data_IF_172273320594
#
_entry.id   IF_172273320594
#
_cell.length_a   1.000
_cell.length_b   1.000
_cell.length_c   1.000
_cell.angle_alpha   90.00
_cell.angle_beta   90.00
_cell.angle_gamma   90.00
#
_symmetry.space_group_name_H-M   'P 1'
#
loop_
_entity.id
_entity.type
_entity.pdbx_description
1 polymer ?
#
# COMPACT_ATOMS: atom_id res chain seq x y z
N UNK A 1 46.50 -7.65 -29.88
CA UNK A 1 46.55 -8.52 -28.47
C UNK A 1 46.42 -6.68 -27.54
N UNK A 2 44.80 -6.84 -27.11
CA UNK A 2 44.76 -6.11 -26.00
C UNK A 2 43.37 -6.40 -25.28
N UNK A 3 43.57 -6.49 -23.93
CA UNK A 3 43.02 -7.61 -23.22
C UNK A 3 42.08 -6.96 -22.35
N UNK A 4 40.85 -7.10 -22.52
CA UNK A 4 39.50 -6.26 -22.09
C UNK A 4 39.56 -6.52 -20.31
N UNK A 5 39.76 -5.58 -19.37
CA UNK A 5 39.19 -6.04 -17.90
C UNK A 5 38.28 -5.34 -17.53
N UNK A 6 37.09 -6.09 -17.06
CA UNK A 6 35.96 -5.83 -16.46
C UNK A 6 36.21 -5.29 -14.91
N UNK A 7 35.80 -4.68 -14.46
CA UNK A 7 35.98 -4.13 -12.87
C UNK A 7 34.67 -4.66 -12.12
N UNK A 8 34.78 -5.27 -11.24
CA UNK A 8 33.82 -5.67 -10.27
C UNK A 8 33.48 -4.87 -8.89
N UNK A 9 32.81 -3.60 -9.31
CA UNK A 9 32.71 -2.51 -8.62
C UNK A 9 31.42 -2.61 -8.39
N UNK A 10 30.61 -2.89 -8.67
CA UNK A 10 29.10 -2.57 -8.49
C UNK A 10 28.31 -2.94 -6.57
N UNK A 11 29.00 -4.63 -7.18
CA UNK A 11 28.47 -4.98 -5.59
C UNK A 11 28.72 -4.62 -4.09
N UNK A 12 30.21 -3.94 -4.10
CA UNK A 12 31.06 -3.59 -2.60
C UNK A 12 30.26 -2.18 -2.61
N UNK A 13 29.38 -1.62 -3.18
CA UNK A 13 28.83 -0.09 -2.88
C UNK A 13 27.55 -0.23 -2.51
N UNK A 14 26.24 -1.66 -2.74
CA UNK A 14 25.04 -1.96 -2.20
C UNK A 14 25.71 -2.48 -0.67
N UNK A 15 26.48 -2.96 -0.24
CA UNK A 15 26.45 -3.57 0.69
C UNK A 15 27.24 -2.54 1.81
N UNK A 16 27.89 -1.64 1.20
CA UNK A 16 28.13 -0.58 1.98
C UNK A 16 27.60 0.62 2.78
N UNK A 17 26.45 0.75 1.74
CA UNK A 17 25.25 1.68 2.08
C UNK A 17 24.33 0.79 3.19
N UNK A 18 24.35 -0.38 2.99
CA UNK A 18 23.18 -1.02 4.07
C UNK A 18 23.92 -1.19 5.40
N UNK A 19 25.05 -1.68 5.42
CA UNK A 19 25.54 -0.96 6.52
C UNK A 19 25.93 0.44 7.14
N UNK A 20 25.81 1.57 6.59
CA UNK A 20 25.56 3.06 7.08
C UNK A 20 24.33 2.71 7.56
N UNK A 21 23.29 2.46 7.01
CA UNK A 21 21.08 2.42 7.21
C UNK A 21 21.49 1.80 8.93
N UNK A 22 22.05 0.57 9.08
CA UNK A 22 21.74 -0.47 10.20
C UNK A 22 22.69 0.44 11.21
N UNK A 23 23.87 1.07 11.08
CA UNK A 23 24.91 2.06 12.19
C UNK A 23 23.90 3.15 13.14
N UNK A 24 23.00 3.74 11.84
CA UNK A 24 22.17 4.66 11.72
C UNK A 24 21.03 4.87 12.80
N UNK A 25 20.79 3.00 12.50
CA UNK A 25 19.68 2.65 13.33
C UNK A 25 19.66 2.11 14.81
N UNK A 26 20.77 1.84 15.19
CA UNK A 26 20.99 1.13 16.00
C UNK A 26 21.64 2.70 17.19
N UNK A 27 22.11 3.63 16.76
CA UNK A 27 22.66 4.78 17.51
C UNK A 27 21.34 5.01 18.34
N UNK A 28 20.44 5.33 17.86
CA UNK A 28 19.20 6.01 18.36
C UNK A 28 18.07 5.23 19.59
N UNK A 29 18.81 3.99 19.32
CA UNK A 29 18.34 3.01 20.75
C UNK A 29 18.94 3.02 22.33
N UNK A 30 19.79 3.68 22.34
CA UNK A 30 20.49 3.55 23.48
C UNK A 30 20.28 4.77 24.11
N UNK A 31 18.93 5.13 24.87
CA UNK A 31 18.63 5.98 25.64
C UNK A 31 17.43 5.50 26.57
N UNK A 32 16.74 4.58 27.21
CA UNK A 32 16.04 4.24 27.82
C UNK A 32 16.45 2.71 28.94
N UNK A 33 16.60 2.74 30.18
CA UNK A 33 17.14 1.95 30.98
C UNK A 33 15.82 0.84 31.04
N UNK A 34 16.02 -0.59 31.01
CA UNK A 34 15.07 -1.52 31.73
C UNK A 34 14.88 -1.23 32.97
N UNK A 35 13.88 -1.01 33.56
CA UNK A 35 13.35 -1.54 34.83
C UNK A 35 13.24 -3.12 35.16
N UNK A 36 13.86 -3.69 36.20
CA UNK A 36 13.48 -5.44 36.45
C UNK A 36 12.41 -5.88 36.73
N UNK A 37 12.15 -6.85 35.97
CA UNK A 37 10.27 -7.73 36.72
C UNK A 37 10.74 -8.36 37.68
N UNK A 38 9.80 -8.40 38.44
CA UNK A 38 8.92 -8.80 39.88
C UNK A 38 8.40 -10.12 39.38
N UNK A 39 8.12 -11.62 39.92
CA UNK A 39 7.76 -12.59 39.95
C UNK A 39 6.13 -12.36 39.68
N UNK A 40 5.16 -12.95 38.90
CA UNK A 40 4.08 -13.08 38.87
C UNK A 40 3.61 -14.43 39.74
N UNK A 41 2.74 -14.10 40.73
CA UNK A 41 1.84 -15.27 41.26
C UNK A 41 0.73 -16.00 40.82
N UNK A 42 0.66 -17.19 40.71
CA UNK A 42 -0.58 -17.86 40.39
C UNK A 42 -1.80 -17.89 41.01
N UNK A 43 -2.94 -17.98 40.65
CA UNK A 43 -4.18 -18.53 41.35
C UNK A 43 -4.68 -19.82 40.77
N UNK A 44 -4.61 -21.03 41.59
CA UNK A 44 -5.31 -21.83 40.85
C UNK A 44 -6.77 -21.86 41.76
N UNK A 45 -7.94 -21.83 40.33
CA UNK A 45 -9.43 -22.25 40.45
C UNK A 45 -9.78 -23.77 40.45
N UNK A 46 -9.98 -24.45 41.64
CA UNK A 46 -10.70 -25.76 41.72
C UNK A 46 -12.37 -25.87 40.57
N UNK A 47 -12.46 -26.79 39.88
CA UNK A 47 -13.34 -26.98 38.88
C UNK A 47 -14.27 -28.14 39.92
N UNK A 48 -15.87 -27.62 40.14
CA UNK A 48 -16.72 -28.61 40.48
C UNK A 48 -17.70 -29.12 39.54
N UNK A 49 -17.81 -30.58 39.53
CA UNK A 49 -19.01 -31.30 39.54
C UNK A 49 -19.56 -31.51 38.81
N UNK A 50 -19.54 -33.13 38.12
CA UNK A 50 -20.17 -33.59 37.37
C UNK A 50 -21.43 -34.09 38.10
N UNK A 51 -22.84 -34.17 37.09
CA UNK A 51 -23.77 -34.29 37.35
C UNK A 51 -24.88 -35.26 36.03
N UNK A 52 -25.08 -36.39 36.20
CA UNK A 52 -25.85 -37.07 34.84
C UNK A 52 -27.13 -36.75 34.57
N UNK A 53 -27.72 -37.59 33.60
CA UNK A 53 -29.05 -37.36 32.52
C UNK A 53 -29.87 -37.82 32.64
N UNK A 54 -31.28 -37.44 32.40
CA UNK A 54 -32.32 -37.40 32.39
C UNK A 54 -33.44 -36.70 31.83
N UNK A 55 -34.69 -37.13 31.13
CA UNK A 55 -34.61 -37.91 29.45
C UNK A 55 -35.68 -36.67 28.92
N UNK A 56 -35.79 -37.22 27.72
CA UNK A 56 -36.00 -37.01 26.62
C UNK A 56 -37.82 -36.48 26.59
N UNK A 57 -38.36 -35.63 26.15
CA UNK A 57 -39.87 -35.40 25.48
C UNK A 57 -39.60 -34.93 23.85
N UNK A 58 -40.48 -35.60 23.25
CA UNK A 58 -40.05 -35.67 21.94
C UNK A 58 -40.98 -34.29 21.62
N UNK A 59 -41.02 -33.03 21.01
CA UNK A 59 -41.71 -32.19 20.06
C UNK A 59 -42.02 -32.34 18.41
N UNK A 60 -42.85 -31.78 17.92
CA UNK A 60 -43.38 -32.44 16.38
C UNK A 60 -42.72 -31.51 15.60
N UNK A 61 -42.37 -32.75 14.07
CA UNK A 61 -41.76 -31.87 13.23
C UNK A 61 -43.09 -31.37 12.41
N UNK A 62 -42.43 -29.90 11.50
CA UNK A 62 -43.29 -28.83 11.08
C UNK A 62 -42.79 -29.22 9.15
N UNK A 63 -42.98 -29.97 8.75
CA UNK A 63 -43.58 -29.70 6.92
C UNK A 63 -42.40 -29.10 6.30
N UNK A 64 -42.04 -29.83 5.11
CA UNK A 64 -41.14 -29.34 3.71
C UNK A 64 -41.64 -27.83 3.69
N UNK A 65 -40.35 -27.15 3.44
CA UNK A 65 -40.03 -25.99 2.68
C UNK A 65 -39.73 -26.05 0.92
N UNK A 66 -40.21 -25.31 0.08
CA UNK A 66 -40.21 -25.48 -1.13
C UNK A 66 -38.92 -25.09 -1.70
N UNK A 67 -38.04 -26.22 -2.75
CA UNK A 67 -36.92 -25.64 -3.28
C UNK A 67 -36.66 -24.41 -3.63
N UNK A 68 -35.73 -24.00 -3.86
CA UNK A 68 -35.16 -22.72 -4.68
C UNK A 68 -35.27 -23.04 -6.23
N UNK A 69 -35.99 -22.43 -7.56
CA UNK A 69 -35.89 -23.29 -9.00
C UNK A 69 -34.32 -22.95 -8.68
N UNK A 70 -33.30 -23.61 -9.67
CA UNK A 70 -32.12 -23.48 -10.56
C UNK A 70 -31.62 -22.61 -11.41
N UNK A 71 -30.76 -21.99 -11.00
CA UNK A 71 -30.64 -21.14 -11.93
C UNK A 71 -30.38 -21.35 -13.19
N UNK A 72 -30.99 -20.71 -14.45
CA UNK A 72 -30.64 -20.94 -15.57
C UNK A 72 -29.30 -20.85 -16.32
N UNK A 73 -29.17 -21.63 -17.03
CA UNK A 73 -27.51 -22.50 -17.16
C UNK A 73 -26.91 -21.58 -18.00
N UNK A 74 -25.62 -21.56 -18.45
CA UNK A 74 -24.43 -20.77 -18.41
C UNK A 74 -24.54 -20.60 -19.84
N UNK A 75 -24.10 -19.35 -19.91
CA UNK A 75 -24.48 -18.13 -20.60
C UNK A 75 -22.61 -18.59 -21.84
N UNK A 76 -22.81 -18.37 -22.62
CA UNK A 76 -21.60 -18.44 -23.77
C UNK A 76 -20.92 -17.23 -23.25
N UNK A 77 -19.29 -17.33 -24.31
CA UNK A 77 -18.36 -16.64 -23.92
C UNK A 77 -18.69 -14.94 -24.34
N UNK A 78 -18.38 -14.13 -22.58
CA UNK A 78 -18.82 -12.68 -22.91
C UNK A 78 -18.03 -11.90 -24.26
N UNK A 79 -18.74 -10.98 -24.74
CA UNK A 79 -18.26 -10.29 -25.97
C UNK A 79 -16.60 -10.21 -25.37
N UNK A 80 -15.86 -10.06 -26.20
CA UNK A 80 -14.82 -9.61 -26.91
C UNK A 80 -14.63 -8.44 -25.43
N UNK A 81 -13.87 -7.96 -24.36
CA UNK A 81 -13.66 -6.66 -23.52
C UNK A 81 -13.25 -5.78 -24.65
N UNK A 82 -14.35 -4.54 -24.74
CA UNK A 82 -14.17 -3.33 -25.43
C UNK A 82 -12.82 -3.00 -25.57
N UNK A 83 -11.62 -2.96 -25.85
CA UNK A 83 -10.65 -2.48 -25.47
C UNK A 83 -10.62 -1.53 -24.50
N UNK A 84 -9.87 -1.34 -22.89
CA UNK A 84 -9.88 -0.50 -22.09
C UNK A 84 -9.37 1.04 -22.34
N UNK A 85 -9.82 1.79 -22.87
CA UNK A 85 -9.21 2.95 -23.36
C UNK A 85 -8.99 3.81 -22.33
N UNK A 86 -9.40 3.99 -20.61
CA UNK A 86 -9.18 4.31 -19.58
C UNK A 86 -9.50 3.96 -18.70
N UNK A 87 -9.00 3.87 -17.37
CA UNK A 87 -9.34 3.71 -16.01
C UNK A 87 -10.43 3.46 -15.36
N UNK A 88 -11.03 4.89 -15.54
CA UNK A 88 -12.31 5.27 -15.48
C UNK A 88 -13.60 4.71 -16.22
N UNK A 89 -13.14 4.49 -17.85
CA UNK A 89 -14.03 4.09 -18.52
C UNK A 89 -13.85 2.13 -18.34
N UNK A 90 -13.15 1.50 -17.30
CA UNK A 90 -13.12 -0.06 -17.32
C UNK A 90 -13.30 -0.07 -15.76
N UNK A 91 -14.20 0.88 -15.02
CA UNK A 91 -14.94 0.89 -13.27
C UNK A 91 -13.97 1.62 -12.82
N UNK A 92 -12.24 1.40 -12.80
CA UNK A 92 -11.72 1.70 -11.82
C UNK A 92 -11.54 3.35 -11.53
N UNK A 93 -10.77 3.31 -10.03
CA UNK A 93 -11.12 4.65 -9.82
C UNK A 93 -10.20 6.05 -10.58
N UNK A 94 -10.93 7.23 -10.96
CA UNK A 94 -10.60 8.22 -11.55
C UNK A 94 -10.88 9.46 -10.96
N UNK A 95 -10.29 10.72 -11.38
CA UNK A 95 -10.64 12.03 -10.52
C UNK A 95 -12.19 12.15 -10.46
N UNK A 96 -13.32 11.20 -11.08
CA UNK A 96 -14.69 11.61 -10.89
C UNK A 96 -15.23 10.62 -9.68
N UNK A 97 -14.19 9.92 -9.30
CA UNK A 97 -14.96 8.58 -8.66
C UNK A 97 -14.00 9.02 -6.96
N UNK A 98 -12.78 9.74 -7.05
CA UNK A 98 -11.96 10.14 -5.99
C UNK A 98 -12.17 11.32 -5.46
N UNK A 99 -11.99 11.12 -4.04
CA UNK A 99 -11.81 12.56 -3.66
C UNK A 99 -12.85 13.12 -2.62
N UNK A 100 -13.15 14.21 -2.18
CA UNK A 100 -14.24 14.96 -1.45
C UNK A 100 -15.32 14.75 -1.95
N UNK A 101 -16.55 14.65 -1.52
CA UNK A 101 -18.24 14.63 -1.96
C UNK A 101 -18.67 15.31 -1.55
N UNK A 102 -18.28 16.36 -0.79
CA UNK A 102 -18.83 17.63 -0.44
C UNK A 102 -17.88 19.12 -0.10
N UNK A 103 -18.83 20.35 -0.33
CA UNK A 103 -17.64 21.57 -0.82
C UNK A 103 -16.99 21.04 1.40
N UNK A 104 -15.96 22.02 0.53
CA UNK A 104 -14.85 21.85 2.14
C UNK A 104 -14.45 23.50 2.60
N UNK A 105 -14.18 23.73 3.67
CA UNK A 105 -14.11 24.78 4.43
C UNK A 105 -12.93 25.03 4.70
N UNK A 106 -11.89 25.96 4.33
CA UNK A 106 -10.54 26.32 4.81
C UNK A 106 -10.32 26.29 6.07
N UNK A 107 -8.79 25.40 6.22
CA UNK A 107 -8.11 25.51 7.22
C UNK A 107 -6.79 25.52 6.98
N UNK A 108 -6.32 26.59 7.18
CA UNK A 108 -4.75 27.45 7.08
C UNK A 108 -4.41 26.65 8.54
N UNK A 109 -4.09 25.55 9.05
CA UNK A 109 -3.30 24.72 10.11
C UNK A 109 -2.05 25.02 10.39
N UNK A 110 -1.30 24.85 8.83
CA UNK A 110 0.18 24.22 8.71
C UNK A 110 0.13 22.81 9.20
N UNK A 111 1.88 22.63 9.85
CA UNK A 111 1.80 21.02 9.96
C UNK A 111 0.84 21.11 11.55
N UNK A 112 -0.05 20.11 11.62
CA UNK A 112 -0.49 20.42 12.53
C UNK A 112 -0.37 18.21 13.34
N UNK A 113 -0.48 18.50 14.24
CA UNK A 113 -0.35 17.12 15.22
C UNK A 113 -1.81 17.13 15.64
N UNK A 114 -2.22 15.46 15.28
CA UNK A 114 -3.17 15.42 16.25
C UNK A 114 -3.16 14.27 17.25
N UNK A 115 -2.97 14.77 18.39
CA UNK A 115 -2.60 14.00 20.06
C UNK A 115 -4.41 13.48 20.64
N UNK A 116 -5.31 13.70 20.10
CA UNK A 116 -6.45 13.15 20.43
C UNK A 116 -7.19 12.20 19.92
N UNK A 117 -7.08 10.71 20.63
CA UNK A 117 -7.75 9.61 20.27
C UNK A 117 -9.56 9.82 19.44
N UNK A 118 -9.77 9.18 18.27
CA UNK A 118 -11.23 9.75 18.48
C UNK A 118 -11.34 10.99 17.26
N UNK A 119 -10.33 11.52 16.79
CA UNK A 119 -10.37 13.00 16.24
C UNK A 119 -11.15 12.34 14.54
N UNK A 120 -11.91 13.07 14.48
CA UNK A 120 -12.51 13.32 13.33
C UNK A 120 -12.36 14.59 12.64
N UNK A 121 -11.49 14.61 11.03
CA UNK A 121 -11.33 15.93 10.43
C UNK A 121 -12.10 15.79 9.25
N UNK A 122 -12.85 16.27 9.13
CA UNK A 122 -13.80 16.43 7.96
C UNK A 122 -14.43 17.40 7.23
N UNK A 123 -14.48 17.73 6.22
CA UNK A 123 -14.84 18.87 5.17
C UNK A 123 -13.82 19.97 5.37
N UNK A 124 -12.32 19.36 5.38
CA UNK A 124 -11.42 20.82 5.51
C UNK A 124 -11.00 20.55 4.72
N UNK A 125 -10.28 21.69 3.91
CA UNK A 125 -9.41 22.21 3.24
C UNK A 125 -8.13 22.62 3.76
N UNK A 126 -7.08 21.72 3.92
CA UNK A 126 -5.89 21.97 4.53
C UNK A 126 -4.69 22.52 4.09
N UNK A 127 -4.33 23.64 3.91
CA UNK A 127 -2.75 23.73 3.49
C UNK A 127 -1.94 23.36 4.84
N UNK A 128 -1.24 22.67 4.85
CA UNK A 128 -0.03 21.60 5.84
C UNK A 128 0.00 20.48 5.56
N UNK A 129 0.24 19.57 6.80
CA UNK A 129 0.32 18.63 6.98
C UNK A 129 -0.36 17.98 7.90
N UNK A 130 -0.64 16.48 8.45
CA UNK A 130 -1.36 16.00 9.82
C UNK A 130 0.08 15.26 9.66
N UNK A 131 0.27 15.05 11.43
CA UNK A 131 1.47 14.18 12.25
C UNK A 131 0.50 13.66 13.07
N UNK A 132 0.26 12.16 12.91
CA UNK A 132 -1.14 11.61 13.86
C UNK A 132 -0.30 10.32 14.97
N UNK A 133 -0.62 11.66 16.44
CA UNK A 133 -0.38 10.76 17.78
C UNK A 133 -0.98 10.26 18.52
N UNK A 134 -2.42 9.85 18.10
CA UNK A 134 -3.59 9.42 18.52
C UNK A 134 -4.12 8.40 17.70
N UNK A 135 -5.02 7.27 18.39
CA UNK A 135 -5.76 6.79 17.98
C UNK A 135 -6.68 6.74 17.42
N UNK A 136 -7.23 5.61 16.60
CA UNK A 136 -8.94 5.95 16.01
C UNK A 136 -9.12 7.55 15.34
N UNK A 137 -8.22 7.97 14.67
CA UNK A 137 -8.22 9.33 13.61
C UNK A 137 -8.97 8.99 12.14
N UNK A 138 -9.83 9.56 11.91
CA UNK A 138 -10.39 9.45 10.84
C UNK A 138 -10.80 11.18 10.30
N UNK A 139 -9.99 10.60 8.85
CA UNK A 139 -9.88 12.09 7.87
C UNK A 139 -10.57 11.49 6.83
N UNK A 140 -11.55 12.31 6.46
CA UNK A 140 -12.37 12.21 5.58
C UNK A 140 -13.36 13.21 4.87
N UNK A 141 -13.54 12.98 3.50
CA UNK A 141 -13.87 14.11 2.79
C UNK A 141 -13.21 15.54 2.78
N UNK A 142 -12.25 15.42 2.88
CA UNK A 142 -11.02 16.72 3.22
C UNK A 142 -10.19 16.68 1.94
N UNK A 143 -9.44 17.80 1.72
CA UNK A 143 -8.24 18.41 1.18
C UNK A 143 -7.53 18.48 1.70
N UNK A 144 -5.49 17.88 1.43
CA UNK A 144 -4.14 18.40 2.01
C UNK A 144 -3.62 18.55 1.49
N UNK A 145 -3.52 19.61 1.36
CA UNK A 145 -1.85 20.60 0.35
C UNK A 145 -0.74 20.63 0.98
N UNK A 146 0.22 19.68 1.13
CA UNK A 146 1.69 19.85 1.56
C UNK A 146 2.87 20.60 1.20
N UNK A 147 3.44 20.92 1.76
CA UNK A 147 4.84 21.50 1.74
C UNK A 147 5.79 20.40 2.78
N UNK A 148 5.51 19.47 3.28
CA UNK A 148 6.03 19.16 4.77
C UNK A 148 6.66 17.58 3.77
N UNK A 149 6.86 16.63 4.90
CA UNK A 149 7.40 15.18 4.51
C UNK A 149 6.56 14.48 3.79
N UNK A 150 5.29 14.81 4.17
CA UNK A 150 4.17 13.88 4.08
C UNK A 150 2.56 15.34 4.22
N UNK A 151 1.91 14.11 3.39
CA UNK A 151 0.24 15.10 3.54
C UNK A 151 -0.37 14.24 4.90
N UNK A 152 -0.65 13.47 5.17
CA UNK A 152 -0.54 12.30 6.61
C UNK A 152 0.66 11.53 6.91
N UNK A 153 1.10 11.29 8.06
CA UNK A 153 1.70 10.80 8.97
C UNK A 153 1.04 9.98 10.29
N UNK A 154 1.20 8.58 10.14
CA UNK A 154 0.95 7.42 11.44
C UNK A 154 2.27 7.24 12.41
N UNK A 155 2.72 7.91 13.48
CA UNK A 155 3.65 7.77 14.43
C UNK A 155 3.50 6.23 14.90
N UNK A 156 4.35 5.58 15.34
CA UNK A 156 4.83 4.59 16.35
C UNK A 156 3.89 4.65 17.24
N UNK A 157 3.28 3.30 17.73
CA UNK A 157 2.75 2.94 19.17
C UNK A 157 1.13 3.78 18.57
N UNK A 158 0.54 3.81 17.77
CA UNK A 158 -0.60 4.42 17.66
C UNK A 158 -1.47 3.52 16.52
N UNK A 159 -3.27 3.13 16.49
CA UNK A 159 -3.46 2.63 15.75
C UNK A 159 -4.75 3.32 14.80
N UNK A 160 -5.92 2.59 13.98
CA UNK A 160 -7.00 2.95 13.75
C UNK A 160 -6.99 4.26 13.11
N UNK A 161 -6.59 4.93 11.98
CA UNK A 161 -5.61 5.58 11.14
C UNK A 161 -6.66 5.26 9.85
N UNK A 162 -7.92 6.07 9.51
CA UNK A 162 -8.49 6.10 8.20
C UNK A 162 -8.43 7.61 7.35
N UNK A 163 -8.18 7.48 6.56
CA UNK A 163 -7.80 8.55 5.36
C UNK A 163 -9.18 7.86 4.26
N UNK A 164 -10.00 8.57 4.04
CA UNK A 164 -11.08 8.32 2.91
C UNK A 164 -11.64 9.35 2.60
N UNK A 165 -12.06 9.11 1.07
CA UNK A 165 -13.06 10.31 0.19
C UNK A 165 -12.19 11.52 0.24
N UNK A 166 -10.75 11.43 0.37
CA UNK A 166 -9.51 12.87 0.88
C UNK A 166 -8.69 13.01 -0.77
N UNK A 167 -8.57 14.27 -1.43
CA UNK A 167 -7.45 14.70 -2.00
C UNK A 167 -6.52 15.11 -1.23
N UNK A 168 -5.25 14.41 -1.83
CA UNK A 168 -3.71 14.81 -1.08
C UNK A 168 -2.97 15.00 -1.88
N UNK A 169 -2.85 15.85 -2.13
CA UNK A 169 -1.23 16.54 -2.98
C UNK A 169 -0.27 17.77 -2.29
N UNK A 170 0.83 17.60 -3.05
CA UNK A 170 1.93 18.17 -2.36
C UNK A 170 1.83 19.34 -3.25
N UNK A 171 2.90 20.38 -3.18
CA UNK A 171 3.40 21.69 -3.50
C UNK A 171 4.41 21.45 -4.49
N UNK A 172 4.90 21.13 -6.10
CA UNK A 172 6.00 20.77 -5.71
C UNK A 172 6.90 21.97 -6.17
N UNK A 173 8.48 21.36 -5.83
CA UNK A 173 9.52 22.79 -5.48
C UNK A 173 9.31 22.75 -3.75
N UNK A 174 8.23 22.58 -3.29
CA UNK A 174 8.30 22.91 -2.06
C UNK A 174 8.52 22.18 -0.71
N UNK A 175 8.57 21.20 -1.07
CA UNK A 175 9.01 20.28 0.19
C UNK A 175 10.30 20.51 0.69
N UNK A 176 10.60 19.43 1.75
CA UNK A 176 11.56 19.99 2.55
C UNK A 176 12.80 19.11 2.22
N UNK A 177 12.76 17.97 1.37
CA UNK A 177 13.73 16.90 0.44
C UNK A 177 14.02 17.97 -1.13
N UNK A 178 14.72 18.54 -0.88
CA UNK A 178 15.37 19.30 -1.83
C UNK A 178 14.24 19.90 -2.67
N UNK A 179 12.89 20.32 -2.38
CA UNK A 179 11.98 20.76 -3.47
C UNK A 179 11.12 19.72 -3.10
N UNK A 180 10.76 18.38 -3.06
CA UNK A 180 10.01 17.15 -3.08
C UNK A 180 9.77 16.98 -1.83
N UNK A 181 8.24 16.46 -1.91
CA UNK A 181 7.62 15.88 -1.16
C UNK A 181 7.44 14.40 -1.37
N UNK A 182 7.73 13.39 -0.37
CA UNK A 182 8.06 11.98 -0.12
C UNK A 182 6.96 11.27 0.09
N UNK A 183 5.65 11.46 0.83
CA UNK A 183 4.48 10.88 1.00
C UNK A 183 3.28 11.54 1.09
N UNK A 184 2.50 10.62 0.84
CA UNK A 184 0.74 11.36 0.44
C UNK A 184 0.35 10.75 1.97
N UNK A 185 0.51 9.24 2.17
CA UNK A 185 -0.13 8.77 3.16
C UNK A 185 1.19 8.00 4.01
N UNK A 186 2.31 8.09 5.07
CA UNK A 186 2.73 7.23 5.37
C UNK A 186 3.04 6.99 7.10
N UNK A 187 2.75 5.08 6.96
CA UNK A 187 2.64 4.55 8.24
C UNK A 187 4.22 3.98 8.95
N UNK A 188 4.33 4.74 9.84
CA UNK A 188 5.90 4.44 10.77
C UNK A 188 5.43 3.64 11.55
N UNK A 189 4.29 2.93 11.87
CA UNK A 189 3.90 1.88 13.02
C UNK A 189 3.71 0.79 12.48
N UNK A 190 3.02 -0.10 13.17
CA UNK A 190 3.14 -1.78 13.19
C UNK A 190 1.49 -1.93 13.29
N UNK A 191 0.85 -0.76 13.29
CA UNK A 191 -0.67 -1.19 13.07
C UNK A 191 -0.96 -1.15 11.82
N UNK A 192 -2.50 -1.43 10.97
CA UNK A 192 -2.97 -1.81 9.98
C UNK A 192 -3.50 -0.59 9.66
N UNK A 193 -3.79 0.35 8.47
CA UNK A 193 -4.29 1.72 8.32
C UNK A 193 -5.50 1.65 7.17
N UNK A 194 -6.18 2.31 7.22
CA UNK A 194 -7.19 2.87 5.97
C UNK A 194 -7.06 3.67 4.99
N UNK A 195 -6.96 3.53 3.72
CA UNK A 195 -6.68 4.46 2.90
C UNK A 195 -7.65 3.72 1.86
N UNK A 196 -8.80 4.80 1.41
CA UNK A 196 -9.76 4.16 0.64
C UNK A 196 -10.51 5.96 -0.22
N UNK A 197 -10.92 5.30 -1.39
CA UNK A 197 -11.46 6.65 -2.53
C UNK A 197 -10.46 7.87 -2.24
N UNK A 198 -9.26 7.90 -2.24
CA UNK A 198 -8.72 9.00 -2.39
C UNK A 198 -8.31 9.47 -3.62
N UNK A 199 -7.88 10.93 -3.77
CA UNK A 199 -6.72 11.22 -5.43
C UNK A 199 -5.69 11.79 -4.67
N UNK A 200 -4.81 11.42 -5.35
CA UNK A 200 -3.80 11.68 -4.73
C UNK A 200 -2.56 11.56 -5.73
N UNK A 201 -1.78 12.69 -5.65
CA UNK A 201 -0.47 13.70 -6.58
C UNK A 201 0.71 13.86 -6.40
N UNK A 202 1.90 14.04 -6.95
CA UNK A 202 2.66 14.97 -6.54
C UNK A 202 3.75 14.34 -6.20
N UNK A 203 3.45 13.79 -4.81
CA UNK A 203 4.44 12.41 -4.55
C UNK A 203 5.67 11.45 -4.88
N UNK A 204 6.27 11.54 -4.23
CA UNK A 204 7.63 10.69 -4.59
C UNK A 204 7.32 8.95 -4.37
N UNK A 205 7.17 8.76 -3.28
CA UNK A 205 6.41 7.49 -2.41
C UNK A 205 4.92 7.93 -1.97
N UNK A 206 3.82 7.66 -3.10
CA UNK A 206 2.59 8.35 -2.15
C UNK A 206 2.31 7.44 -1.26
N UNK A 207 2.03 6.64 -1.28
CA UNK A 207 1.52 5.58 -0.38
C UNK A 207 2.66 4.54 0.45
N UNK A 208 3.29 4.84 1.92
CA UNK A 208 4.07 3.97 2.26
C UNK A 208 3.72 3.54 3.29
N UNK A 209 3.78 2.08 3.57
CA UNK A 209 3.61 1.10 4.51
C UNK A 209 3.87 -0.40 4.39
N UNK A 210 3.54 -0.76 5.38
CA UNK A 210 3.81 -2.64 5.36
C UNK A 210 3.06 -3.31 5.56
N UNK A 211 1.79 -2.68 6.28
CA UNK A 211 0.65 -3.13 5.69
C UNK A 211 -0.67 -2.32 6.20
N UNK A 212 -1.97 -2.68 6.10
CA UNK A 212 -3.03 -1.63 5.95
C UNK A 212 -3.95 -1.98 4.71
N UNK A 213 -5.48 -1.40 4.50
CA UNK A 213 -5.81 -1.59 3.73
C UNK A 213 -6.01 -0.27 2.46
N UNK A 214 -5.59 -0.68 1.20
CA UNK A 214 -5.72 0.37 0.10
C UNK A 214 -6.69 0.47 -1.06
N UNK A 215 -7.34 0.44 -1.14
CA UNK A 215 -8.73 0.57 -1.89
C UNK A 215 -8.90 1.50 -2.16
N UNK A 216 -9.98 1.40 -3.87
CA UNK A 216 -10.71 2.54 -4.51
C UNK A 216 -9.69 3.66 -5.06
N UNK A 217 -8.82 4.01 -4.39
CA UNK A 217 -7.59 5.22 -4.82
C UNK A 217 -7.04 5.31 -6.12
N UNK A 218 -7.30 7.10 -6.70
CA UNK A 218 -6.78 6.95 -7.50
C UNK A 218 -5.38 7.83 -7.45
N UNK A 219 -4.39 7.00 -7.05
CA UNK A 219 -2.42 7.85 -7.41
C UNK A 219 -1.97 8.20 -8.84
N UNK A 220 -1.95 9.17 -9.11
CA UNK A 220 -1.33 9.36 -10.06
C UNK A 220 -0.81 11.08 -10.57
N UNK A 221 -0.15 11.44 -11.42
CA UNK A 221 0.49 12.58 -11.56
C UNK A 221 1.57 12.48 -10.58
N UNK A 222 2.60 12.19 -10.25
CA UNK A 222 4.01 11.58 -9.58
C UNK A 222 4.63 12.47 -10.08
N UNK A 223 5.35 13.42 -9.12
CA UNK A 223 6.23 14.41 -9.78
C UNK A 223 7.76 13.64 -9.03
N UNK A 224 8.79 13.63 -9.84
CA UNK A 224 10.13 13.81 -10.01
C UNK A 224 11.12 14.57 -8.99
N UNK A 225 11.84 13.81 -8.43
CA UNK A 225 12.69 15.65 -7.93
C UNK A 225 14.14 14.55 -7.56
N UNK A 226 15.09 15.59 -7.57
CA UNK A 226 16.54 15.20 -6.64
C UNK A 226 16.14 15.19 -5.18
N UNK A 227 16.06 14.17 -4.83
CA UNK A 227 16.59 14.31 -3.13
C UNK A 227 17.80 15.33 -2.77
N UNK A 228 17.32 15.97 -1.30
CA UNK A 228 18.76 16.15 -0.79
C UNK A 228 20.47 15.49 -0.70
N UNK A 229 19.97 14.20 -0.82
CA UNK A 229 21.53 13.32 -1.65
C UNK A 229 21.77 14.05 -2.83
N UNK A 230 21.42 14.43 -3.99
CA UNK A 230 21.52 15.11 -4.93
C UNK A 230 21.07 13.86 -6.01
N UNK A 231 20.26 12.45 -5.57
CA UNK A 231 20.11 11.20 -6.13
C UNK A 231 18.55 11.68 -6.50
N UNK A 232 18.15 10.97 -7.98
CA UNK A 232 16.78 10.90 -8.66
C UNK A 232 15.88 10.21 -6.91
N UNK A 233 14.79 11.07 -6.81
CA UNK A 233 13.93 10.03 -5.83
C UNK A 233 13.18 8.94 -6.45
N UNK A 234 13.32 7.58 -5.57
CA UNK A 234 12.68 6.64 -5.97
C UNK A 234 11.25 7.07 -6.11
N UNK A 235 10.07 6.76 -6.78
CA UNK A 235 8.95 7.11 -7.14
C UNK A 235 7.96 6.27 -7.45
N UNK A 236 6.89 6.15 -6.62
CA UNK A 236 6.31 4.68 -5.99
C UNK A 236 4.46 5.22 -6.06
N UNK A 237 3.64 4.60 -6.31
CA UNK A 237 2.71 5.41 -6.20
C UNK A 237 2.03 4.15 -4.82
N UNK A 238 2.59 2.87 -4.37
CA UNK A 238 2.16 2.66 -3.08
C UNK A 238 3.85 1.70 -3.50
N UNK A 239 4.68 1.86 -2.12
CA UNK A 239 5.47 1.51 -1.52
C UNK A 239 5.67 0.78 -0.92
N UNK A 240 6.60 -0.71 -0.32
CA UNK A 240 6.31 -1.17 0.78
C UNK A 240 7.79 -1.51 1.16
N UNK A 241 8.48 -1.42 2.37
CA UNK A 241 9.77 -1.67 2.71
C UNK A 241 9.93 -3.20 2.98
N UNK A 242 8.95 -3.94 3.23
CA UNK A 242 9.41 -5.27 3.98
C UNK A 242 9.20 -5.41 5.21
N UNK A 243 9.54 -6.48 5.66
CA UNK A 243 9.76 -6.64 7.51
C UNK A 243 8.29 -6.55 7.84
N UNK A 244 7.43 -6.56 7.30
CA UNK A 244 5.92 -6.32 7.79
C UNK A 244 5.69 -7.90 8.55
N UNK A 245 4.13 -7.09 9.59
CA UNK A 245 3.81 -8.25 10.64
C UNK A 245 2.46 -8.27 10.52
N UNK A 246 1.81 -7.28 9.82
CA UNK A 246 0.14 -7.19 9.88
C UNK A 246 0.21 -7.85 8.28
N UNK A 247 -1.28 -7.75 7.39
CA UNK A 247 -1.03 -7.54 5.80
C UNK A 247 -1.24 -6.60 5.53
N UNK A 248 -0.67 -6.37 4.30
CA UNK A 248 -0.56 -5.22 3.24
C UNK A 248 -2.25 -5.78 2.04
N UNK A 249 -3.45 -5.17 1.85
CA UNK A 249 -4.06 -5.06 0.85
C UNK A 249 -4.18 -3.64 0.07
N UNK A 250 -3.39 -4.34 -1.06
CA UNK A 250 -4.03 -3.04 -2.22
C UNK A 250 -4.88 -3.50 -3.31
N UNK A 251 -6.39 -2.98 -3.47
CA UNK A 251 -7.27 -3.59 -4.27
C UNK A 251 -8.01 -2.49 -4.66
N UNK A 252 -8.30 -2.62 -6.21
CA UNK A 252 -9.20 -1.71 -7.04
C UNK A 252 -8.78 -0.61 -6.95
N UNK A 253 -7.33 -0.38 -6.70
CA UNK A 253 -6.97 1.52 -7.39
C UNK A 253 -6.33 1.29 -8.58
N UNK A 254 -6.61 2.59 -8.73
CA UNK A 254 -5.71 3.10 -10.09
C UNK A 254 -4.55 3.98 -9.68
N UNK A 255 -3.29 2.97 -9.84
CA UNK A 255 -1.56 3.45 -9.06
C UNK A 255 -1.33 3.66 -10.63
N UNK A 256 -0.56 4.75 -11.04
CA UNK A 256 -0.27 5.67 -12.38
C UNK A 256 1.18 6.22 -12.02
N UNK A 257 2.56 5.76 -12.65
CA UNK A 257 3.28 6.47 -12.48
C UNK A 257 3.95 6.51 -13.75
N UNK A 258 3.83 7.94 -14.37
CA UNK A 258 4.21 8.82 -15.32
C UNK A 258 5.62 8.36 -15.58
N UNK A 259 6.26 8.63 -14.57
CA UNK A 259 7.94 9.30 -14.45
C UNK A 259 8.63 8.44 -15.11
N UNK A 260 9.56 9.32 -15.89
CA UNK A 260 10.80 8.75 -16.85
C UNK A 260 12.04 7.88 -16.28
N UNK A 261 12.07 6.49 -16.69
CA UNK A 261 13.48 5.71 -16.14
C UNK A 261 14.54 6.82 -15.47
N UNK A 262 14.95 7.56 -16.27
CA UNK A 262 15.92 8.83 -15.80
C UNK A 262 16.22 9.04 -14.70
N UNK A 263 14.71 9.45 -14.22
CA UNK A 263 14.54 10.24 -13.23
C UNK A 263 13.66 9.37 -11.81
N UNK A 264 13.64 8.61 -11.72
CA UNK A 264 13.72 7.70 -10.47
C UNK A 264 12.18 7.11 -10.53
N UNK A 265 11.68 6.90 -11.82
CA UNK A 265 10.90 6.03 -11.53
C UNK A 265 11.13 4.36 -11.57
N UNK A 266 9.96 4.25 -10.29
CA UNK A 266 10.25 2.71 -9.42
C UNK A 266 8.96 2.02 -9.84
N UNK A 267 7.93 2.14 -9.47
CA UNK A 267 6.93 1.33 -9.86
C UNK A 267 5.47 1.94 -9.48
N UNK A 268 4.69 1.23 -9.83
CA UNK A 268 3.33 1.18 -9.29
C UNK A 268 3.06 0.65 -8.46
N UNK A 269 3.51 -0.42 -8.30
CA UNK A 269 3.44 -1.15 -6.79
C UNK A 269 5.10 -1.51 -6.56
N UNK A 270 5.77 -1.26 -5.77
CA UNK A 270 6.57 -1.37 -4.91
C UNK A 270 7.00 -2.34 -3.61
N UNK A 271 7.11 -3.77 -3.74
CA UNK A 271 7.29 -4.56 -2.34
C UNK A 271 8.67 -4.76 -2.78
N UNK A 272 9.55 -3.92 -1.76
CA UNK A 272 11.06 -4.47 -1.79
C UNK A 272 11.06 -4.96 -0.22
N UNK A 273 12.23 -5.40 -0.36
CA UNK A 273 12.65 -6.51 0.87
C UNK A 273 13.88 -5.91 1.52
N UNK A 274 14.03 -4.26 2.04
CA UNK A 274 14.72 -3.03 2.15
C UNK A 274 14.83 -3.14 3.59
N UNK A 275 14.06 -3.29 4.70
CA UNK A 275 13.97 -3.55 5.75
C UNK A 275 13.72 -5.14 6.42
N UNK A 276 13.06 -5.43 5.79
CA UNK A 276 12.85 -7.10 5.81
C UNK A 276 12.24 -8.22 4.69
N UNK A 277 11.94 -9.36 4.57
CA UNK A 277 11.41 -10.20 4.08
C UNK A 277 10.00 -9.30 3.97
N UNK A 278 9.30 -9.46 2.09
CA UNK A 278 7.98 -9.02 2.43
C UNK A 278 7.36 -10.48 2.65
N UNK A 279 5.81 -10.42 3.36
CA UNK A 279 5.29 -11.12 3.18
C UNK A 279 3.60 -11.03 3.41
N UNK A 280 2.85 -11.54 3.42
CA UNK A 280 1.47 -11.39 3.30
C UNK A 280 0.70 -10.02 2.73
N UNK A 281 0.98 -10.14 1.67
CA UNK A 281 0.52 -9.25 0.57
C UNK A 281 -0.61 -9.49 -0.29
N UNK A 282 -1.54 -8.76 -0.94
CA UNK A 282 -3.00 -9.00 -1.53
C UNK A 282 -2.86 -7.81 -2.51
N UNK A 283 -2.92 -7.86 -3.67
CA UNK A 283 -2.24 -6.95 -4.55
C UNK A 283 -3.67 -7.22 -5.58
N UNK A 284 -4.89 -7.42 -5.92
CA UNK A 284 -5.84 -7.46 -6.62
C UNK A 284 -6.78 -6.86 -7.08
N UNK A 285 -6.97 -7.00 -8.37
CA UNK A 285 -8.30 -5.91 -9.07
C UNK A 285 -7.26 -4.71 -9.10
N UNK A 286 -6.64 -4.02 -9.58
CA UNK A 286 -6.07 -2.61 -9.81
C UNK A 286 -5.81 -2.62 -11.30
N UNK A 287 -5.50 -1.34 -11.58
CA UNK A 287 -4.89 -0.37 -12.45
C UNK A 287 -4.09 -0.15 -12.45
N UNK A 288 -2.51 -0.52 -12.68
CA UNK A 288 -1.60 -0.53 -12.81
C UNK A 288 -0.69 0.11 -14.07
N UNK A 289 0.09 1.09 -14.13
CA UNK A 289 1.09 1.88 -15.04
C UNK A 289 1.56 2.38 -14.84
N UNK A 290 2.74 1.90 -15.49
CA UNK A 290 4.41 3.34 -15.50
C UNK A 290 5.47 2.47 -14.61
N UNK A 291 6.10 3.39 -14.40
CA UNK A 291 7.30 3.09 -13.59
C UNK A 291 8.39 2.23 -14.43
N UNK A 292 9.55 1.90 -13.62
CA UNK A 292 10.67 0.73 -14.52
C UNK A 292 9.91 -0.35 -14.15
N UNK A 293 9.26 -1.01 -13.38
CA UNK A 293 8.25 -2.11 -13.47
C UNK A 293 6.54 -1.70 -12.87
N UNK A 294 5.86 -2.25 -13.66
CA UNK A 294 4.22 -1.64 -12.59
C UNK A 294 4.34 -2.25 -11.14
N UNK A 295 5.25 -3.68 -10.72
CA UNK A 295 4.72 -4.31 -10.00
C UNK A 295 6.38 -4.80 -9.39
N UNK A 296 6.72 -4.86 -8.64
CA UNK A 296 7.87 -5.65 -7.74
C UNK A 296 7.52 -6.59 -7.21
N UNK A 297 7.64 -7.91 -7.46
CA UNK A 297 7.06 -9.08 -6.37
C UNK A 297 7.56 -9.06 -4.90
N UNK A 298 8.48 -8.47 -4.28
CA UNK A 298 8.65 -8.83 -3.00
C UNK A 298 10.40 -9.81 -2.77
N UNK A 299 10.90 -10.33 -4.07
CA UNK A 299 12.21 -10.31 -4.12
C UNK A 299 12.58 -11.80 -3.52
N UNK A 300 13.51 -12.49 -3.29
CA UNK A 300 13.96 -14.15 -2.65
C UNK A 300 12.76 -13.92 -1.10
N UNK A 301 12.55 -14.94 -1.20
CA UNK A 301 11.83 -15.29 0.44
C UNK A 301 10.84 -14.46 0.47
N UNK A 302 9.93 -13.76 -0.44
CA UNK A 302 8.62 -13.16 -0.27
C UNK A 302 7.76 -14.64 -0.40
N UNK A 303 6.66 -14.57 0.78
CA UNK A 303 5.71 -15.73 0.84
C UNK A 303 4.13 -15.05 1.08
N UNK A 304 3.10 -15.87 0.72
CA UNK A 304 1.88 -14.95 0.66
C UNK A 304 1.44 -14.23 -0.11
N UNK A 305 2.37 -13.80 -0.95
CA UNK A 305 2.24 -13.23 -2.14
C UNK A 305 0.94 -12.97 -3.00
N UNK A 306 -0.34 -12.51 -2.80
CA UNK A 306 -1.60 -12.82 -3.78
C UNK A 306 -1.21 -11.62 -4.86
N UNK A 307 -1.32 -12.11 -6.22
CA UNK A 307 -1.36 -11.16 -6.97
C UNK A 307 -1.94 -11.33 -8.04
N UNK A 308 -3.74 -11.01 -8.53
CA UNK A 308 -4.61 -11.41 -8.94
C UNK A 308 -5.63 -10.61 -9.34
N UNK A 309 -5.56 -10.69 -10.40
CA UNK A 309 -7.29 -10.23 -11.25
C UNK A 309 -6.50 -8.37 -11.88
N UNK A 310 -5.34 -8.09 -11.57
CA UNK A 310 -5.15 -6.87 -12.03
C UNK A 310 -4.67 -6.81 -13.60
N UNK A 311 -5.28 -5.82 -13.79
CA UNK A 311 -4.69 -4.42 -15.62
C UNK A 311 -3.60 -4.21 -15.35
N UNK A 312 -2.72 -4.89 -16.24
CA UNK A 312 -1.30 -3.84 -16.09
C UNK A 312 -1.18 -3.17 -17.84
N UNK A 313 -1.72 -1.79 -17.71
CA UNK A 313 -2.24 -0.84 -18.39
C UNK A 313 -0.74 -0.47 -19.18
N UNK A 314 -1.28 0.04 -20.82
CA UNK A 314 0.09 0.09 -21.54
C UNK A 314 -0.42 1.56 -21.40
N UNK A 315 -0.75 2.54 -20.93
CA UNK A 315 -0.71 3.54 -21.00
C UNK A 315 0.10 4.56 -21.14
N UNK A 316 1.76 3.93 -20.51
CA UNK A 316 2.67 4.82 -20.20
C UNK A 316 4.29 4.05 -21.10
N UNK A 317 3.63 3.23 -21.13
CA UNK A 317 4.70 1.80 -21.95
C UNK A 317 4.13 0.96 -22.57
N UNK A 318 4.46 0.19 -23.14
CA UNK A 318 3.98 -0.89 -24.12
C UNK A 318 4.19 -2.14 -23.38
N UNK A 319 4.89 -2.31 -22.21
CA UNK A 319 4.86 -3.51 -21.36
C UNK A 319 4.56 -3.15 -19.64
N UNK A 320 3.88 -1.65 -19.57
CA UNK A 320 3.24 -2.08 -18.49
C UNK A 320 4.37 -1.32 -17.55
N UNK A 321 5.40 -0.40 -17.49
CA UNK A 321 6.71 -0.44 -17.35
C UNK A 321 7.51 0.02 -18.10
N UNK A 322 8.51 0.57 -18.13
CA UNK A 322 9.74 0.68 -18.64
C UNK A 322 10.29 -0.57 -19.27
N UNK A 323 11.03 -1.58 -18.28
CA UNK A 323 11.32 -3.18 -18.23
C UNK A 323 10.25 -4.31 -18.25
N UNK A 324 9.44 -4.19 -17.94
CA UNK A 324 8.11 -4.45 -18.14
C UNK A 324 7.15 -4.87 -17.08
N UNK A 325 6.28 -5.72 -16.98
CA UNK A 325 4.97 -5.57 -16.30
C UNK A 325 5.74 -5.81 -14.60
N UNK A 326 6.53 -6.60 -14.57
CA UNK A 326 6.67 -7.49 -12.94
C UNK A 326 8.17 -7.76 -13.25
N UNK A 327 8.75 -7.92 -11.93
CA UNK A 327 10.36 -8.20 -11.83
C UNK A 327 10.05 -8.55 -9.99
N UNK A 328 11.01 -9.27 -9.77
CA UNK A 328 11.43 -9.81 -8.47
C UNK A 328 10.32 -10.64 -8.09
N UNK A 329 9.61 -11.22 -8.97
CA UNK A 329 8.64 -12.50 -8.32
C UNK A 329 9.11 -13.78 -7.70
N UNK A 330 8.81 -14.38 -6.59
CA UNK A 330 9.48 -15.43 -5.78
C UNK A 330 8.18 -16.45 -6.36
N UNK A 331 8.56 -17.04 -7.81
CA UNK A 331 7.66 -18.20 -7.75
C UNK A 331 7.50 -19.42 -6.91
N UNK A 332 8.59 -19.73 -6.42
CA UNK A 332 8.90 -21.09 -5.08
C UNK A 332 8.30 -20.32 -3.74
N UNK A 333 7.82 -18.99 -3.58
CA UNK A 333 6.99 -18.64 -2.00
C UNK A 333 6.18 -19.69 -2.09
N UNK A 334 6.39 -20.20 -0.70
CA UNK A 334 5.40 -20.29 0.05
C UNK A 334 3.53 -19.63 0.07
N UNK A 335 2.35 -19.89 -0.44
CA UNK A 335 1.53 -19.07 -0.65
C UNK A 335 1.39 -18.05 -1.22
N UNK A 336 2.34 -18.08 -2.15
CA UNK A 336 2.82 -16.90 -3.31
C UNK A 336 1.53 -17.51 -4.40
N UNK A 337 0.49 -16.32 -5.04
CA UNK A 337 -0.44 -16.98 -6.40
C UNK A 337 -0.16 -15.77 -7.32
N UNK A 338 0.09 -15.84 -7.86
CA UNK A 338 0.05 -15.36 -9.92
C UNK A 338 -1.36 -15.69 -10.27
N UNK A 339 -2.42 -15.19 -10.41
CA UNK A 339 -3.34 -15.31 -11.23
C UNK A 339 -4.54 -14.39 -11.72
N UNK A 340 -4.92 -14.96 -12.82
CA UNK A 340 -6.21 -14.03 -13.79
C UNK A 340 -5.42 -12.77 -14.15
N UNK A 341 -4.22 -12.13 -14.40
CA UNK A 341 -3.60 -11.11 -14.32
C UNK A 341 -3.06 -10.79 -15.97
N UNK A 342 -3.61 -9.58 -16.50
CA UNK A 342 -3.62 -9.17 -17.82
C UNK A 342 -3.22 -7.40 -18.47
N UNK A 343 -2.87 -7.65 -19.64
CA UNK A 343 -2.65 -6.72 -20.12
C UNK A 343 -3.80 -5.96 -20.50
N UNK A 344 -3.85 -4.33 -20.22
CA UNK A 344 -4.87 -3.66 -21.17
C UNK A 344 -5.98 -3.68 -21.73
N UNK A 345 -5.10 -4.88 -23.11
CA UNK A 345 -5.00 -5.05 -24.47
C UNK A 345 -5.80 -6.97 -24.31
N UNK A 346 -6.17 -6.78 -22.66
CA UNK A 346 -6.22 -8.60 -22.36
C UNK A 346 -5.67 -9.56 -22.47
N UNK A 347 -4.32 -9.22 -23.04
CA UNK A 347 -3.50 -10.48 -23.10
C UNK A 347 -2.83 -10.68 -21.55
N UNK A 348 -2.70 -12.18 -21.13
CA UNK A 348 -2.36 -12.93 -19.87
C UNK A 348 -1.02 -11.94 -19.67
N UNK A 349 -1.16 -11.48 -18.31
CA UNK A 349 0.56 -11.17 -18.20
C UNK A 349 1.46 -12.72 -17.24
N UNK A 350 2.29 -13.14 -17.39
CA UNK A 350 2.85 -14.23 -16.19
C UNK A 350 4.37 -13.54 -15.87
N UNK A 351 4.83 -13.50 -15.05
CA UNK A 351 5.94 -13.25 -14.19
C UNK A 351 7.21 -14.74 -15.02
N UNK A 352 8.34 -13.39 -15.28
CA UNK A 352 9.36 -13.77 -15.77
C UNK A 352 9.76 -14.92 -14.32
N UNK A 353 9.92 -16.28 -14.99
CA UNK A 353 10.32 -17.47 -14.03
C UNK A 353 11.79 -17.71 -13.71
#
# INVERSE_FOLDING_TARGET
MLRNRRRPGAWLLAAVVLVVVLVLYDADRTGVGDPKAAPSATPSATLPGTAAPAPTTAAPSPSASPSPPAPPGTGGPSPSASACTSPGACGYPDANSTGPRIALERHDTGNMSVKKDGTVIKGWDIRGSLDIYANDVTIIDSRITSTNWWGVNLRPGFSGLKVLHTTITAVPGKGPDNGGVNYAVSNMGGSSIEVGWCDISVFGNALSMGQGNLHDNYVHDLVAFRNQGGEWQHIDAVISGGGNKGRLTIRHNTLLNATPVDKGATAAVGLFADTGVVSSVVVEDNWLAGGAYALYGGGPGATGIQVTGNVFSTQYHPASGAYGPVTAWNAGGAGNVWKDNRMSDGRPVEPAS
#
